data_IF_784500832133
#
_entry.id   IF_784500832133
#
_cell.length_a   1.000
_cell.length_b   1.000
_cell.length_c   1.000
_cell.angle_alpha   90.00
_cell.angle_beta   90.00
_cell.angle_gamma   90.00
#
_symmetry.space_group_name_H-M   'P 1'
#
loop_
_entity.id
_entity.type
_entity.pdbx_description
1 polymer ?
#
# COMPACT_ATOMS: atom_id res chain seq x y z
N UNK A 1 19.16 -7.08 18.58
CA UNK A 1 19.14 -8.00 17.61
C UNK A 1 18.38 -8.92 17.03
N UNK A 2 17.36 -9.68 17.70
CA UNK A 2 16.08 -10.49 17.25
C UNK A 2 15.49 -10.16 16.19
N UNK A 3 15.30 -8.93 16.43
CA UNK A 3 13.38 -7.59 16.03
C UNK A 3 14.32 -7.36 14.47
N UNK A 4 15.42 -6.84 14.63
CA UNK A 4 16.21 -6.16 13.18
C UNK A 4 16.75 -7.12 12.95
N UNK A 5 16.95 -8.69 12.80
CA UNK A 5 17.06 -9.39 11.85
C UNK A 5 15.81 -9.97 10.82
N UNK A 6 14.91 -9.74 11.85
CA UNK A 6 13.11 -10.41 11.44
C UNK A 6 13.19 -9.06 10.52
N UNK A 7 13.19 -7.81 10.82
CA UNK A 7 12.72 -6.29 9.89
C UNK A 7 13.75 -6.70 9.00
N UNK A 8 14.87 -6.62 8.96
CA UNK A 8 15.93 -6.91 7.57
C UNK A 8 14.99 -8.28 6.72
N UNK A 9 15.00 -9.39 7.47
CA UNK A 9 14.20 -10.78 6.14
C UNK A 9 13.05 -10.49 5.51
N UNK A 10 12.32 -9.01 6.30
CA UNK A 10 11.16 -8.84 5.66
C UNK A 10 11.15 -8.09 4.54
N UNK A 11 11.73 -6.70 5.02
CA UNK A 11 11.88 -5.71 3.94
C UNK A 11 12.84 -6.52 2.99
N UNK A 12 13.70 -7.52 2.61
CA UNK A 12 14.41 -7.75 1.63
C UNK A 12 13.35 -8.77 0.84
N UNK A 13 12.55 -9.73 1.37
CA UNK A 13 11.84 -10.43 0.99
C UNK A 13 10.24 -9.56 0.17
N UNK A 14 9.71 -8.42 0.67
CA UNK A 14 8.80 -7.50 0.38
C UNK A 14 9.28 -6.94 -0.70
N UNK A 15 10.97 -6.55 -0.65
CA UNK A 15 11.45 -5.82 -1.80
C UNK A 15 11.83 -6.40 -3.04
N UNK A 16 11.97 -8.17 -2.98
CA UNK A 16 12.15 -8.55 -3.45
C UNK A 16 11.10 -9.31 -4.69
N UNK A 17 9.62 -9.32 -3.83
CA UNK A 17 8.44 -9.92 -4.12
C UNK A 17 7.86 -8.34 -5.30
N UNK A 18 8.59 -6.96 -4.98
CA UNK A 18 7.90 -6.01 -5.11
C UNK A 18 8.87 -5.99 -6.62
N UNK A 19 9.98 -5.57 -6.80
CA UNK A 19 10.60 -6.04 -8.17
C UNK A 19 10.61 -6.94 -8.50
N UNK A 20 10.40 -8.27 -8.62
CA UNK A 20 9.56 -9.60 -9.63
C UNK A 20 8.57 -9.24 -9.63
N UNK A 21 7.42 -8.76 -9.57
CA UNK A 21 6.30 -8.04 -10.19
C UNK A 21 6.63 -6.88 -10.66
N UNK A 22 7.44 -5.80 -10.84
CA UNK A 22 7.71 -4.83 -11.70
C UNK A 22 8.66 -5.26 -12.50
N UNK A 23 9.37 -6.46 -12.85
CA UNK A 23 9.79 -7.16 -14.20
C UNK A 23 8.87 -7.93 -14.90
N UNK A 24 7.93 -8.90 -14.41
CA UNK A 24 6.49 -9.04 -14.96
C UNK A 24 5.95 -8.34 -15.59
N UNK A 25 5.93 -6.92 -14.79
CA UNK A 25 5.07 -6.02 -15.22
C UNK A 25 5.50 -5.15 -16.25
N UNK A 26 6.84 -4.53 -16.42
CA UNK A 26 7.33 -4.41 -17.05
C UNK A 26 7.25 -2.48 -16.67
N UNK A 27 6.99 -2.54 -15.84
CA UNK A 27 7.87 -1.67 -14.62
C UNK A 27 9.02 -1.39 -14.74
N UNK A 28 9.32 0.02 -15.11
CA UNK A 28 10.87 0.87 -14.93
C UNK A 28 11.13 1.75 -13.49
N UNK A 29 10.35 1.40 -12.66
CA UNK A 29 10.10 2.75 -11.60
C UNK A 29 10.89 2.32 -10.19
N UNK A 30 12.33 2.24 -9.88
CA UNK A 30 13.10 2.28 -8.94
C UNK A 30 12.28 2.73 -7.26
N UNK A 31 12.30 3.94 -7.83
CA UNK A 31 11.72 4.55 -6.23
C UNK A 31 10.36 4.27 -5.77
N UNK A 32 9.38 4.42 -6.69
CA UNK A 32 8.27 3.70 -6.47
C UNK A 32 8.25 2.00 -5.76
N UNK A 33 9.20 0.97 -6.35
CA UNK A 33 9.38 -0.03 -5.84
C UNK A 33 10.21 0.42 -4.16
N UNK A 34 11.13 1.22 -3.94
CA UNK A 34 11.51 1.13 -2.79
C UNK A 34 10.33 2.17 -1.67
N UNK A 35 9.31 2.44 -2.11
CA UNK A 35 8.28 3.49 -1.24
C UNK A 35 7.08 2.28 -1.05
N UNK A 36 6.99 1.18 -2.11
CA UNK A 36 5.87 0.18 -1.51
C UNK A 36 6.77 -0.78 -0.85
N UNK A 37 7.91 -0.97 -1.10
CA UNK A 37 8.59 -1.86 0.05
C UNK A 37 8.62 -1.44 1.55
N UNK A 38 8.81 -0.18 1.90
CA UNK A 38 8.14 0.50 3.07
C UNK A 38 7.07 0.20 3.39
N UNK A 39 6.26 0.79 2.88
CA UNK A 39 4.62 1.04 3.52
C UNK A 39 4.56 -0.55 3.53
N UNK A 40 4.70 -1.79 2.64
CA UNK A 40 4.29 -3.09 3.11
C UNK A 40 4.94 -3.56 4.14
N UNK A 41 6.38 -2.85 4.44
CA UNK A 41 6.68 -3.07 5.77
C UNK A 41 6.28 -2.68 7.08
N UNK A 42 5.67 -1.45 6.63
CA UNK A 42 5.25 -0.50 7.27
C UNK A 42 3.83 -1.21 7.97
N UNK A 43 3.07 -1.94 7.48
CA UNK A 43 1.58 -2.45 7.70
C UNK A 43 1.31 -3.66 7.89
N UNK A 44 2.88 -4.37 7.65
CA UNK A 44 2.78 -5.48 8.18
C UNK A 44 2.55 -5.62 9.70
N UNK A 45 2.76 -4.46 10.73
CA UNK A 45 1.99 -4.67 11.73
C UNK A 45 0.88 -3.90 12.02
N UNK A 46 -0.03 -4.85 12.64
CA UNK A 46 -1.25 -4.42 12.11
C UNK A 46 -1.95 -2.75 13.23
N UNK A 47 -0.88 -3.26 14.17
CA UNK A 47 -1.00 -1.56 14.97
C UNK A 47 -0.76 -0.40 14.43
N UNK A 48 -0.02 -0.53 13.18
CA UNK A 48 0.21 0.75 12.16
C UNK A 48 -0.94 1.22 11.17
N UNK A 49 -1.72 -0.37 11.06
CA UNK A 49 -2.74 0.37 10.34
C UNK A 49 -3.95 1.51 10.78
N UNK A 50 -3.81 1.36 12.61
CA UNK A 50 -4.88 2.50 13.27
C UNK A 50 -3.67 3.13 14.08
N UNK A 51 -2.55 3.72 13.39
CA UNK A 51 -2.03 4.38 14.10
C UNK A 51 -2.39 6.00 14.56
N UNK A 52 -2.74 6.27 13.58
CA UNK A 52 -3.47 7.83 13.74
C UNK A 52 -4.80 8.31 14.47
N UNK A 53 -4.39 8.98 15.36
CA UNK A 53 -5.75 9.58 16.61
C UNK A 53 -6.52 10.85 15.65
N UNK A 54 -7.90 11.25 16.10
CA UNK A 54 -8.14 12.75 15.75
C UNK A 54 -7.82 13.53 17.18
N UNK A 55 -8.05 14.76 18.04
CA UNK A 55 -7.86 15.75 18.92
C UNK A 55 -8.62 15.31 19.94
N UNK A 56 -9.09 14.45 20.31
CA UNK A 56 -9.75 13.30 21.45
C UNK A 56 -8.92 12.20 21.54
N UNK A 57 -8.11 12.00 21.15
CA UNK A 57 -7.23 10.57 21.16
C UNK A 57 -7.67 9.63 21.01
N UNK A 58 -8.69 9.69 19.81
CA UNK A 58 -9.70 8.11 19.65
C UNK A 58 -8.98 7.91 18.45
N UNK A 59 -8.58 6.63 18.00
CA UNK A 59 -8.51 6.17 17.10
C UNK A 59 -8.94 5.91 15.73
N UNK A 60 -8.42 6.64 14.54
CA UNK A 60 -8.75 6.99 13.38
C UNK A 60 -9.04 5.20 12.64
N UNK A 61 -10.40 4.50 12.48
CA UNK A 61 -10.29 2.64 12.08
C UNK A 61 -11.01 3.00 11.06
N UNK A 62 -11.45 4.40 10.38
CA UNK A 62 -11.82 3.92 9.34
C UNK A 62 -11.79 4.99 7.69
N UNK A 63 -11.31 4.76 6.73
CA UNK A 63 -10.89 5.82 5.51
C UNK A 63 -12.08 6.83 5.71
N UNK A 64 -13.02 7.25 5.96
CA UNK A 64 -13.81 7.83 6.04
C UNK A 64 -13.76 9.09 7.24
N UNK A 65 -13.02 8.13 8.60
CA UNK A 65 -12.33 9.03 9.77
C UNK A 65 -11.73 9.69 9.04
N UNK A 66 -10.63 8.97 9.00
CA UNK A 66 -9.52 9.54 8.01
C UNK A 66 -9.64 10.81 7.16
N UNK A 67 -10.55 10.87 6.13
CA UNK A 67 -10.78 11.60 5.62
C UNK A 67 -11.19 13.00 6.08
N UNK A 68 -12.60 12.93 7.34
CA UNK A 68 -13.03 13.81 7.86
C UNK A 68 -12.17 14.70 8.47
N UNK A 69 -11.05 14.04 9.69
CA UNK A 69 -9.86 14.56 10.06
C UNK A 69 -8.97 15.30 9.15
N UNK A 70 -8.31 14.26 8.15
CA UNK A 70 -7.63 15.33 7.07
C UNK A 70 -8.33 16.76 6.60
N UNK A 71 -9.83 16.63 6.18
CA UNK A 71 -10.56 17.64 5.49
C UNK A 71 -10.36 19.12 6.50
N UNK A 72 -10.64 18.60 8.09
CA UNK A 72 -10.99 19.68 9.02
C UNK A 72 -9.22 19.93 9.35
N UNK A 73 -8.31 19.68 9.20
CA UNK A 73 -6.74 19.83 9.66
C UNK A 73 -6.48 20.59 8.36
N UNK A 74 -7.21 20.27 6.90
CA UNK A 74 -6.79 21.29 5.84
C UNK A 74 -7.63 22.74 5.92
N UNK A 75 -8.65 22.82 6.78
CA UNK A 75 -9.02 23.63 6.39
C UNK A 75 -8.81 24.60 7.46
N UNK A 76 -8.07 24.66 8.25
CA UNK A 76 -7.17 25.10 9.53
C UNK A 76 -6.00 25.60 8.27
N UNK A 77 -5.91 26.85 8.93
CA UNK A 77 -4.90 27.87 8.32
C UNK A 77 -3.46 27.77 8.73
N UNK A 78 -3.84 27.35 10.20
CA UNK A 78 -2.45 27.07 11.03
C UNK A 78 -1.53 26.01 10.19
N UNK A 79 0.20 26.41 10.51
CA UNK A 79 1.12 25.38 9.99
C UNK A 79 1.09 23.92 10.82
N UNK A 80 0.87 23.93 11.75
CA UNK A 80 0.59 22.56 12.75
C UNK A 80 -0.58 22.04 12.01
N UNK A 81 -1.77 22.77 12.02
CA UNK A 81 -2.64 22.17 10.93
C UNK A 81 -2.51 21.20 9.45
N UNK A 82 -1.87 22.39 8.85
CA UNK A 82 -1.25 21.85 7.45
C UNK A 82 -0.57 20.35 7.76
N UNK A 83 0.76 20.58 8.44
CA UNK A 83 1.17 19.28 7.91
C UNK A 83 0.57 18.29 9.14
N UNK A 84 -0.49 18.44 10.03
CA UNK A 84 -1.40 17.17 10.36
C UNK A 84 -2.27 16.49 9.23
N UNK A 85 -2.62 17.53 8.36
CA UNK A 85 -3.45 17.07 7.35
C UNK A 85 -2.55 16.14 6.51
N UNK A 86 -1.00 16.97 6.06
CA UNK A 86 -0.20 15.93 4.95
C UNK A 86 -0.22 14.33 5.68
N UNK A 87 0.31 14.51 7.16
CA UNK A 87 0.41 13.23 7.38
C UNK A 87 -1.04 12.48 7.47
N UNK A 88 -2.21 12.75 7.59
CA UNK A 88 -3.16 11.74 7.30
C UNK A 88 -3.86 11.68 6.06
N UNK A 89 -3.04 11.87 5.09
CA UNK A 89 -3.41 12.01 3.22
C UNK A 89 -2.10 11.25 3.18
N UNK A 90 -0.92 11.33 4.17
CA UNK A 90 0.18 10.53 3.34
C UNK A 90 -0.17 8.84 3.88
N UNK A 91 -0.72 8.78 5.67
CA UNK A 91 -1.36 7.28 5.99
C UNK A 91 -2.50 6.71 5.30
N UNK A 92 -3.38 7.85 4.79
CA UNK A 92 -4.27 7.33 4.26
C UNK A 92 -4.14 6.78 2.33
N UNK A 93 -3.39 7.71 1.66
CA UNK A 93 -3.20 7.16 0.68
C UNK A 93 -1.96 5.54 0.67
N UNK A 94 -1.45 5.70 1.54
CA UNK A 94 -0.64 4.25 1.89
C UNK A 94 -1.21 3.03 2.59
N UNK A 95 -2.31 3.43 3.26
CA UNK A 95 -3.08 2.36 3.42
C UNK A 95 -4.15 2.01 2.50
N UNK A 96 -5.14 3.01 1.96
CA UNK A 96 -5.92 2.66 0.39
C UNK A 96 -4.99 1.68 -0.54
N UNK A 97 -3.54 2.32 -0.91
CA UNK A 97 -2.99 0.89 -1.67
C UNK A 97 -2.27 0.06 -0.82
N UNK A 98 -2.27 -0.22 0.34
CA UNK A 98 -2.18 -1.56 0.92
C UNK A 98 -3.41 -2.09 0.75
N UNK A 99 -4.38 -1.94 1.41
CA UNK A 99 -5.83 -2.23 1.80
C UNK A 99 -6.23 -2.94 0.53
N UNK A 100 -6.11 -1.85 -0.80
CA UNK A 100 -6.60 -2.31 -2.30
C UNK A 100 -6.10 -3.49 -3.02
N UNK A 101 -4.31 -3.44 -2.55
CA UNK A 101 -3.42 -3.96 -3.34
C UNK A 101 -3.14 -5.67 -2.58
N UNK A 102 -3.20 -5.88 -1.14
CA UNK A 102 -2.83 -6.66 -0.61
C UNK A 102 -4.50 -7.98 -0.07
N UNK A 103 -5.46 -7.16 -0.24
CA UNK A 103 -6.37 -7.36 0.39
C UNK A 103 -8.05 -7.01 -0.39
N UNK A 104 -7.94 -7.12 -1.53
CA UNK A 104 -8.56 -6.28 -2.87
C UNK A 104 -9.88 -6.94 -2.45
N UNK A 105 -10.03 -8.80 -2.19
CA UNK A 105 -11.03 -9.31 -2.55
C UNK A 105 -11.97 -8.88 -1.35
N UNK A 106 -11.36 -8.47 0.06
CA UNK A 106 -12.10 -8.09 1.19
C UNK A 106 -12.67 -6.70 0.73
N UNK A 107 -12.08 -5.73 -0.07
CA UNK A 107 -12.28 -4.11 0.10
C UNK A 107 -13.59 -4.56 -1.10
N UNK A 108 -13.58 -5.12 -2.27
CA UNK A 108 -14.31 -5.61 -2.96
C UNK A 108 -15.54 -6.03 -2.52
N UNK A 109 -16.34 -7.20 -1.98
CA UNK A 109 -16.94 -7.52 -1.01
C UNK A 109 -17.88 -6.67 -0.17
N UNK A 110 -17.21 -5.53 0.47
CA UNK A 110 -17.21 -4.28 1.14
C UNK A 110 -18.48 -3.29 0.13
N UNK A 111 -17.69 -3.65 -1.06
CA UNK A 111 -18.43 -2.17 -2.43
C UNK A 111 -17.45 -1.23 -2.52
N UNK A 112 -16.73 -0.89 -1.69
CA UNK A 112 -15.85 0.07 -1.53
C UNK A 112 -14.52 0.35 -2.51
N UNK A 113 -14.17 -0.62 -3.36
CA UNK A 113 -13.24 -0.62 -4.09
C UNK A 113 -13.12 0.81 -5.41
N UNK A 114 -13.91 1.26 -5.79
CA UNK A 114 -14.00 2.29 -7.09
C UNK A 114 -13.67 3.77 -5.89
N UNK A 115 -14.24 3.31 -4.96
CA UNK A 115 -14.05 4.80 -3.53
C UNK A 115 -13.10 4.86 -3.15
N UNK A 116 -12.38 3.72 -3.23
CA UNK A 116 -10.70 3.47 -2.28
C UNK A 116 -10.17 4.00 -3.18
N UNK A 117 -9.95 3.73 -4.44
CA UNK A 117 -8.97 3.75 -5.45
C UNK A 117 -9.18 5.28 -5.82
N UNK A 118 -10.20 5.59 -6.19
CA UNK A 118 -10.62 7.38 -5.89
C UNK A 118 -9.80 8.60 -4.83
N UNK A 119 -10.12 7.67 -3.93
CA UNK A 119 -9.52 8.36 -2.33
C UNK A 119 -7.60 8.50 -2.51
N UNK A 120 -7.36 7.21 -3.16
CA UNK A 120 -6.00 6.79 -2.77
C UNK A 120 -5.24 7.66 -3.68
N UNK A 121 -5.78 7.90 -4.96
CA UNK A 121 -5.37 9.03 -6.06
C UNK A 121 -5.10 10.37 -5.30
N UNK A 122 -6.18 10.99 -4.74
CA UNK A 122 -6.59 12.36 -4.14
C UNK A 122 -5.33 12.47 -3.12
N UNK A 123 -5.28 11.45 -2.36
CA UNK A 123 -4.90 11.49 -1.24
C UNK A 123 -3.01 12.00 -1.39
N UNK A 124 -2.18 11.05 -2.50
CA UNK A 124 -1.70 11.51 -3.08
C UNK A 124 -1.16 12.67 -4.20
N UNK A 125 -2.60 13.04 -4.60
CA UNK A 125 -2.43 13.88 -5.35
C UNK A 125 -2.20 15.56 -4.13
N UNK A 126 -2.94 15.52 -3.34
CA UNK A 126 -2.57 16.20 -1.85
C UNK A 126 -1.07 16.28 -1.71
N UNK A 127 -0.91 15.41 -1.34
CA UNK A 127 1.08 15.30 -1.07
C UNK A 127 2.11 15.62 -2.24
N UNK A 128 1.60 15.72 -3.07
CA UNK A 128 2.34 16.26 -4.40
C UNK A 128 2.13 17.77 -4.36
N UNK A 129 0.92 18.33 -4.49
CA UNK A 129 0.45 19.38 -4.01
C UNK A 129 1.30 20.22 -2.97
N UNK A 130 0.85 19.53 -2.03
CA UNK A 130 1.73 20.17 -0.67
C UNK A 130 3.21 20.10 -0.93
N UNK A 131 3.88 19.10 -1.06
CA UNK A 131 5.23 19.18 -0.94
C UNK A 131 6.12 20.15 -2.29
N UNK A 132 5.24 20.04 -2.83
CA UNK A 132 5.56 21.29 -4.10
C UNK A 132 5.04 22.73 -3.84
N UNK A 133 4.18 22.94 -2.88
CA UNK A 133 4.27 24.00 -2.14
C UNK A 133 5.39 24.61 -1.30
N UNK A 134 5.77 23.80 -0.48
CA UNK A 134 6.53 23.55 0.50
C UNK A 134 8.03 23.47 0.17
N UNK A 135 8.17 23.21 -1.33
CA UNK A 135 9.47 22.47 -1.63
C UNK A 135 10.62 21.63 -0.75
N UNK A 136 9.79 20.35 -0.36
CA UNK A 136 9.49 19.17 0.26
C UNK A 136 9.61 18.12 -1.01
N UNK A 137 11.70 17.29 -0.94
CA UNK A 137 11.68 16.72 -1.83
C UNK A 137 11.16 15.39 -2.05
N UNK A 138 10.85 14.82 -3.23
CA UNK A 138 9.92 13.77 -3.41
C UNK A 138 8.71 13.72 -3.61
N UNK A 139 8.44 14.92 -3.99
CA UNK A 139 7.15 15.56 -4.34
C UNK A 139 6.36 14.49 -6.15
N UNK A 140 7.37 14.18 -6.95
CA UNK A 140 7.35 13.82 -7.89
C UNK A 140 7.13 12.36 -8.00
N UNK A 141 7.22 11.58 -6.78
CA UNK A 141 7.40 10.54 -6.38
C UNK A 141 5.34 10.07 -6.12
N UNK A 142 4.81 11.20 -5.33
CA UNK A 142 3.11 11.07 -4.97
C UNK A 142 2.82 11.55 -6.45
N UNK A 143 2.98 12.34 -6.64
CA UNK A 143 2.47 12.58 -8.57
C UNK A 143 2.63 11.64 -9.73
N UNK A 144 3.08 10.52 -9.15
CA UNK A 144 3.42 9.14 -10.08
C UNK A 144 2.75 8.37 -9.29
N UNK A 145 2.14 8.10 -8.25
CA UNK A 145 1.79 6.89 -6.96
C UNK A 145 0.05 7.77 -7.65
N UNK A 146 -0.09 8.92 -7.43
CA UNK A 146 -1.64 9.61 -7.34
C UNK A 146 -1.92 9.10 -9.00
N UNK A 147 -1.20 9.53 -10.40
CA UNK A 147 -1.48 9.13 -11.74
C UNK A 147 -1.62 7.89 -12.23
N UNK A 148 -1.11 6.65 -11.22
CA UNK A 148 -1.18 5.13 -11.23
C UNK A 148 -1.61 4.44 -10.31
N UNK A 149 -2.35 4.81 -9.72
CA UNK A 149 -2.65 4.41 -8.24
C UNK A 149 -3.37 3.40 -8.75
N UNK A 150 -4.19 3.24 -9.21
CA UNK A 150 -5.07 1.69 -9.93
C UNK A 150 -4.31 0.57 -10.20
N UNK A 151 -3.07 1.32 -11.22
CA UNK A 151 -2.39 -0.04 -11.86
C UNK A 151 -1.21 -0.32 -10.57
N UNK A 152 -0.62 0.70 -9.82
CA UNK A 152 0.65 0.22 -8.61
C UNK A 152 -0.33 -1.15 -7.80
N UNK A 153 -1.83 -0.51 -7.51
CA UNK A 153 -2.55 -1.23 -6.43
C UNK A 153 -2.52 -2.56 -7.21
N UNK A 154 -2.82 -2.84 -8.55
CA UNK A 154 -2.90 -3.46 -9.48
C UNK A 154 -1.85 -4.39 -8.81
N UNK A 155 -0.93 -3.83 -9.22
CA UNK A 155 0.53 -4.82 -9.22
C UNK A 155 0.62 -5.23 -7.73
N UNK A 156 0.56 -4.53 -6.67
CA UNK A 156 0.62 -5.56 -5.31
C UNK A 156 -0.43 -6.22 -5.30
N UNK A 157 -1.46 -6.08 -5.83
CA UNK A 157 -2.52 -7.56 -6.09
C UNK A 157 -1.84 -8.95 -6.38
N UNK A 158 -1.68 -8.52 -7.73
CA UNK A 158 -0.71 -9.15 -8.53
C UNK A 158 0.53 -10.15 -7.76
N UNK A 159 1.22 -9.44 -7.04
CA UNK A 159 2.84 -9.34 -6.44
C UNK A 159 2.01 -10.67 -4.92
N UNK A 160 0.68 -10.11 -4.56
CA UNK A 160 0.31 -11.16 -3.29
C UNK A 160 0.15 -12.50 -3.64
N UNK A 161 -0.93 -12.79 -4.95
CA UNK A 161 -1.58 -13.34 -6.02
C UNK A 161 -0.57 -14.43 -5.99
N UNK A 162 0.96 -14.00 -6.63
CA UNK A 162 1.97 -14.66 -6.99
C UNK A 162 2.94 -15.31 -6.17
N UNK A 163 3.01 -14.26 -4.71
CA UNK A 163 4.06 -15.16 -4.15
C UNK A 163 3.76 -15.09 -2.61
N UNK A 164 2.78 -14.60 -2.17
CA UNK A 164 1.92 -14.86 -0.82
C UNK A 164 1.03 -16.02 -0.58
N UNK A 165 0.82 -16.99 -1.96
CA UNK A 165 0.05 -18.07 -1.69
C UNK A 165 0.96 -18.84 -0.66
N UNK A 166 0.14 -19.73 0.17
CA UNK A 166 0.98 -20.89 0.39
C UNK A 166 1.54 -21.94 -0.40
N UNK A 167 2.71 -22.16 -0.05
CA UNK A 167 3.15 -23.22 -0.87
C UNK A 167 2.23 -24.48 -1.67
N UNK A 168 1.79 -24.35 -2.35
CA UNK A 168 0.18 -25.31 -2.51
C UNK A 168 1.31 -26.68 -2.41
N UNK A 169 -0.02 -27.51 -1.15
CA UNK A 169 0.39 -29.10 -0.61
C UNK A 169 0.66 -29.94 -2.25
N UNK A 170 1.73 -29.67 -3.07
CA UNK A 170 1.90 -30.37 -4.16
C UNK A 170 2.50 -30.23 -5.25
N UNK A 171 3.63 -30.52 -5.61
CA UNK A 171 4.62 -30.76 -6.63
C UNK A 171 3.59 -30.38 -8.01
N UNK A 172 3.30 -29.44 -9.11
CA UNK A 172 2.70 -29.44 -9.95
C UNK A 172 3.05 -30.92 -11.13
N UNK A 173 3.95 -31.08 -11.47
CA UNK A 173 5.28 -32.38 -11.58
C UNK A 173 4.55 -33.59 -10.84
N UNK A 174 4.59 -33.37 -10.02
CA UNK A 174 4.53 -34.68 -8.82
C UNK A 174 2.68 -35.44 -9.36
N UNK A 175 1.93 -34.19 -9.17
CA UNK A 175 0.74 -34.54 -9.95
C UNK A 175 0.13 -34.37 -11.29
N UNK A 176 0.91 -34.05 -12.06
CA UNK A 176 0.64 -34.08 -13.62
C UNK A 176 1.24 -35.77 -13.62
N UNK A 177 2.66 -36.36 -13.09
CA UNK A 177 3.32 -37.52 -13.64
C UNK A 177 2.46 -38.51 -12.57
N UNK A 178 1.49 -38.13 -11.76
CA UNK A 178 0.63 -39.21 -10.95
C UNK A 178 -0.50 -39.72 -11.89
N UNK A 179 -0.55 -38.60 -12.80
CA UNK A 179 -2.07 -38.80 -13.64
C UNK A 179 -1.72 -39.23 -15.00
N UNK A 180 -0.66 -39.37 -15.44
CA UNK A 180 -0.22 -40.29 -16.18
C UNK A 180 0.24 -41.61 -16.06
N UNK A 181 0.78 -41.81 -14.83
CA UNK A 181 0.72 -43.08 -14.17
C UNK A 181 0.04 -44.05 -13.95
N UNK A 182 -1.06 -42.82 -13.41
CA UNK A 182 -2.68 -44.14 -13.55
C UNK A 182 -3.48 -44.00 -14.61
N UNK A 183 -2.91 -43.33 -15.91
CA UNK A 183 -4.00 -43.41 -17.39
C UNK A 183 -3.22 -44.62 -17.76
N UNK A 184 -2.51 -45.36 -17.56
CA UNK A 184 -2.27 -46.54 -18.61
C UNK A 184 -2.27 -47.77 -17.19
#
# INVERSE_FOLDING_TARGET
ILKDKRYKKLKDFFYWSVRRTFQDLEIQNHAVAEYLTGLLVYFCRTEMLYSLRNAQNEKLETVVEMLLEASQAKEEKENTSQKRAREIYQHLGDYIMFITGIFQEYVIRLGCLDFYLREGEIAYRYLFEYDLKHYIPGASLFLELSRRFEFYSGALHYMRKTFFRDPEPGDPFLDFSRQLANSF
#
